data_IF_391465164955
#
_entry.id   IF_391465164955
#
_cell.length_a   1.000
_cell.length_b   1.000
_cell.length_c   1.000
_cell.angle_alpha   90.00
_cell.angle_beta   90.00
_cell.angle_gamma   90.00
#
_symmetry.space_group_name_H-M   'P 1'
#
loop_
_entity.id
_entity.type
_entity.pdbx_description
1 polymer ?
#
# COMPACT_ATOMS: atom_id res chain seq x y z
N UNK A 1 -17.24 -2.95 6.18
CA UNK A 1 -16.06 -3.33 7.04
C UNK A 1 -14.57 -2.38 6.54
N UNK A 2 -14.73 -1.00 7.31
CA UNK A 2 -13.34 -0.40 7.06
C UNK A 2 -12.28 -1.76 7.80
N UNK A 3 -10.91 -2.10 6.93
CA UNK A 3 -9.75 -2.42 6.92
C UNK A 3 -9.37 -1.18 7.99
N UNK A 4 -8.83 -1.13 9.26
CA UNK A 4 -7.92 -0.94 10.35
C UNK A 4 -6.47 -1.42 9.94
N UNK A 5 -5.76 -0.79 9.21
CA UNK A 5 -4.34 -0.85 9.16
C UNK A 5 -3.38 -0.69 10.27
N UNK A 6 -2.85 -1.78 10.35
CA UNK A 6 -2.24 -2.31 12.43
C UNK A 6 -0.83 -1.07 12.26
N UNK A 7 -0.29 -0.22 10.90
CA UNK A 7 0.38 0.19 11.17
C UNK A 7 1.38 -0.07 9.92
N UNK A 8 1.94 1.10 9.50
CA UNK A 8 2.70 1.05 7.87
C UNK A 8 3.66 1.15 8.11
N UNK A 9 4.48 0.28 7.47
CA UNK A 9 6.01 0.48 7.33
C UNK A 9 6.73 2.03 7.00
N UNK A 10 7.36 2.26 7.82
CA UNK A 10 8.20 3.51 7.71
C UNK A 10 9.97 3.44 7.71
N UNK A 11 9.90 3.76 6.47
CA UNK A 11 11.26 3.64 5.70
C UNK A 11 12.56 4.80 6.25
N UNK A 12 13.91 4.86 6.14
CA UNK A 12 14.79 5.54 6.11
C UNK A 12 14.50 7.21 5.53
N UNK A 13 14.58 8.11 6.38
CA UNK A 13 14.45 9.37 5.74
C UNK A 13 15.73 9.95 4.49
N UNK A 14 16.59 8.83 4.44
CA UNK A 14 17.60 9.49 2.86
C UNK A 14 16.77 9.13 1.96
N UNK A 15 15.91 8.24 2.18
CA UNK A 15 14.78 8.01 0.73
C UNK A 15 14.37 9.15 0.38
N UNK A 16 13.70 9.90 1.33
CA UNK A 16 13.60 11.46 0.63
C UNK A 16 14.68 12.52 0.73
N UNK A 17 14.94 12.50 1.95
CA UNK A 17 16.49 14.40 1.70
C UNK A 17 17.34 13.55 1.06
N UNK A 18 18.10 12.26 0.38
CA UNK A 18 19.06 11.93 -0.16
C UNK A 18 18.55 11.15 -1.49
N UNK A 19 17.57 10.94 -2.07
CA UNK A 19 17.28 10.64 -3.66
C UNK A 19 18.52 10.49 -4.06
N UNK A 20 18.85 8.90 -4.87
CA UNK A 20 20.32 8.58 -5.56
C UNK A 20 21.39 9.21 -4.94
N UNK A 21 21.68 9.11 -3.38
CA UNK A 21 22.75 9.74 -2.97
C UNK A 21 23.43 11.24 -2.76
N UNK A 22 21.97 11.99 -3.43
CA UNK A 22 22.47 13.53 -3.38
C UNK A 22 21.54 14.20 -2.76
N UNK A 23 21.62 14.93 -2.04
CA UNK A 23 21.00 15.94 -0.86
C UNK A 23 20.29 16.95 -1.44
N UNK A 24 18.82 16.71 -1.23
CA UNK A 24 18.11 18.13 -1.72
C UNK A 24 17.13 18.36 -0.57
N UNK A 25 17.13 18.23 0.57
CA UNK A 25 16.79 18.45 2.29
C UNK A 25 17.66 19.12 2.73
N UNK A 26 17.52 20.29 3.47
CA UNK A 26 18.34 20.50 4.05
C UNK A 26 18.56 19.77 5.54
N UNK A 27 19.60 20.08 6.36
CA UNK A 27 19.80 19.15 7.42
C UNK A 27 19.32 19.51 8.99
N UNK A 28 18.52 18.51 9.57
CA UNK A 28 18.37 18.59 10.75
C UNK A 28 16.59 18.67 10.56
N UNK A 29 15.71 18.80 9.01
CA UNK A 29 14.34 18.48 9.43
C UNK A 29 13.86 16.69 9.24
N UNK A 30 12.81 17.53 10.04
CA UNK A 30 11.59 15.93 10.11
C UNK A 30 11.18 15.70 8.69
N UNK A 31 11.08 13.80 8.99
CA UNK A 31 10.54 13.12 7.75
C UNK A 31 9.38 12.72 8.05
N UNK A 32 8.10 12.42 7.25
CA UNK A 32 7.72 11.34 7.49
C UNK A 32 7.44 10.68 6.13
N UNK A 33 7.83 9.39 5.96
CA UNK A 33 7.93 8.88 4.63
C UNK A 33 7.43 7.03 5.35
N UNK A 34 6.01 6.97 5.50
CA UNK A 34 5.40 5.28 5.25
C UNK A 34 5.78 4.60 3.84
N UNK A 35 5.94 3.85 3.80
CA UNK A 35 6.12 2.99 2.54
C UNK A 35 4.85 2.29 2.16
N UNK A 36 3.85 2.40 2.41
CA UNK A 36 2.62 2.49 1.96
C UNK A 36 1.17 2.67 2.65
N UNK A 37 -0.01 2.47 2.32
CA UNK A 37 -0.93 2.93 2.76
C UNK A 37 -2.53 1.99 2.09
N UNK A 38 -3.29 2.07 2.51
CA UNK A 38 -4.43 1.11 1.97
C UNK A 38 -5.65 2.22 1.40
N UNK A 39 -5.92 1.16 0.12
CA UNK A 39 -6.72 1.57 -0.48
C UNK A 39 -7.91 0.84 -0.40
N UNK A 40 -9.46 1.61 -0.32
CA UNK A 40 -10.96 1.08 0.15
C UNK A 40 -11.30 0.33 -0.99
N UNK A 41 -11.70 -0.96 -0.88
CA UNK A 41 -12.22 -2.14 -1.90
C UNK A 41 -13.25 -1.23 -2.72
N UNK A 42 -14.11 -0.58 -2.22
CA UNK A 42 -14.93 0.32 -3.55
C UNK A 42 -14.40 1.03 -4.19
N UNK A 43 -12.68 1.33 -3.67
CA UNK A 43 -12.39 2.46 -4.95
C UNK A 43 -11.39 1.13 -5.93
N UNK A 44 -11.63 -0.12 -6.19
CA UNK A 44 -10.94 -0.76 -7.13
C UNK A 44 -11.57 -1.80 -7.86
N UNK A 45 -11.32 -1.53 -9.01
CA UNK A 45 -12.42 -2.07 -10.17
C UNK A 45 -12.59 -3.44 -10.19
N UNK A 46 -11.27 -4.02 -9.97
CA UNK A 46 -11.09 -5.55 -9.86
C UNK A 46 -9.56 -5.72 -9.82
N UNK A 47 -9.10 -6.92 -9.26
CA UNK A 47 -8.35 -7.55 -8.67
C UNK A 47 -7.59 -8.81 -9.99
N UNK A 48 -6.75 -8.68 -10.33
CA UNK A 48 -5.78 -9.62 -11.13
C UNK A 48 -5.05 -10.73 -10.50
N UNK A 49 -5.24 -12.12 -10.76
CA UNK A 49 -4.17 -12.71 -10.38
C UNK A 49 -4.26 -14.45 -10.97
N UNK A 50 -3.85 -15.37 -10.43
CA UNK A 50 -3.17 -16.34 -10.98
C UNK A 50 -4.94 -17.21 -10.96
N UNK A 51 -5.75 -17.06 -10.25
CA UNK A 51 -6.97 -17.90 -10.29
C UNK A 51 -7.92 -16.72 -11.03
N UNK A 52 -7.52 -15.75 -12.26
CA UNK A 52 -8.64 -15.10 -13.11
C UNK A 52 -8.92 -13.96 -12.12
N UNK A 53 -10.08 -13.19 -12.97
CA UNK A 53 -10.28 -11.50 -12.30
C UNK A 53 -11.29 -11.91 -11.02
N UNK A 54 -11.02 -11.50 -10.21
CA UNK A 54 -12.57 -10.91 -8.90
C UNK A 54 -12.35 -9.58 -9.28
N UNK A 55 -13.98 -9.48 -9.99
CA UNK A 55 -14.68 -8.07 -9.27
C UNK A 55 -16.38 -8.68 -9.48
N UNK A 56 -17.08 -7.97 -8.16
CA UNK A 56 -16.47 -7.13 -7.61
C UNK A 56 -15.43 -7.43 -6.38
N UNK A 57 -14.42 -6.78 -5.97
CA UNK A 57 -13.73 -6.56 -4.86
C UNK A 57 -14.28 -6.96 -3.74
N UNK A 58 -14.89 -8.19 -3.19
CA UNK A 58 -15.67 -8.27 -1.91
C UNK A 58 -14.81 -9.53 -1.37
N UNK A 59 -14.86 -9.54 0.13
CA UNK A 59 -14.33 -10.46 0.55
C UNK A 59 -15.00 -12.16 0.31
N UNK A 60 -16.45 -12.23 0.43
CA UNK A 60 -17.14 -13.59 -0.21
C UNK A 60 -16.71 -14.10 -1.83
N UNK A 61 -16.56 -12.76 -2.88
CA UNK A 61 -16.00 -13.13 -4.00
C UNK A 61 -14.59 -13.62 -4.14
N UNK A 62 -13.65 -12.81 -3.16
CA UNK A 62 -12.25 -13.00 -2.78
C UNK A 62 -12.24 -14.87 -2.67
N UNK A 63 -12.79 -15.15 -1.12
CA UNK A 63 -12.98 -16.55 -0.96
C UNK A 63 -13.67 -17.67 -2.02
N UNK A 64 -14.69 -17.24 -2.90
CA UNK A 64 -14.87 -18.43 -4.11
C UNK A 64 -13.88 -18.49 -4.77
N UNK A 65 -13.34 -17.87 -5.78
CA UNK A 65 -12.28 -17.28 -6.21
C UNK A 65 -10.52 -18.37 -6.09
N UNK A 66 -10.17 -17.73 -4.52
CA UNK A 66 -8.82 -18.18 -4.12
C UNK A 66 -9.24 -19.55 -3.56
N UNK A 67 -10.26 -20.29 -2.97
CA UNK A 67 -10.55 -21.75 -2.83
C UNK A 67 -10.81 -21.85 -1.27
N UNK A 68 -10.46 -20.72 -0.53
CA UNK A 68 -11.01 -20.60 0.96
C UNK A 68 -12.13 -21.26 1.48
#
# INVERSE_FOLDING_TARGET
MSASFAGTEHRDAREITHPVGRQIAPDGIDVYNPALDVTPAKLITALICENGVIRPVTKGRIAEVVGE
#
